data_IF_917374030248
#
_entry.id   IF_917374030248
#
_cell.length_a   1.000
_cell.length_b   1.000
_cell.length_c   1.000
_cell.angle_alpha   90.00
_cell.angle_beta   90.00
_cell.angle_gamma   90.00
#
_symmetry.space_group_name_H-M   'P 1'
#
loop_
_entity.id
_entity.type
_entity.pdbx_description
1 polymer ?
#
# COMPACT_ATOMS: atom_id res chain seq x y z
N UNK A 1 -21.45 -3.61 -8.92
CA UNK A 1 -21.59 -2.59 -8.68
C UNK A 1 -20.63 -0.98 -7.87
N UNK A 2 -20.87 -0.21 -8.13
CA UNK A 2 -19.59 0.50 -7.35
C UNK A 2 -19.86 1.00 -5.75
N UNK A 3 -18.54 0.74 -5.29
CA UNK A 3 -18.43 0.97 -3.57
C UNK A 3 -17.54 2.25 -3.36
N UNK A 4 -18.71 2.72 -3.16
CA UNK A 4 -18.24 4.70 -2.29
C UNK A 4 -18.48 4.48 -0.98
N UNK A 5 -17.25 5.48 -0.26
CA UNK A 5 -17.13 6.00 1.02
C UNK A 5 -16.57 7.41 0.60
N UNK A 6 -17.40 8.46 1.62
CA UNK A 6 -17.23 9.52 1.81
C UNK A 6 -16.45 10.08 2.89
N UNK A 7 -15.51 10.28 3.28
CA UNK A 7 -14.98 11.12 4.65
C UNK A 7 -15.26 12.46 4.68
N UNK A 8 -14.96 12.84 5.84
CA UNK A 8 -15.50 14.07 6.19
C UNK A 8 -14.56 15.70 5.58
N UNK A 9 -15.57 16.82 5.18
CA UNK A 9 -14.52 17.89 5.18
C UNK A 9 -14.50 18.24 7.01
N UNK A 10 -13.11 18.53 6.99
CA UNK A 10 -12.79 19.75 8.34
C UNK A 10 -12.37 20.64 8.28
N UNK A 11 -12.66 21.82 9.08
CA UNK A 11 -11.58 23.19 9.40
C UNK A 11 -11.46 22.84 10.69
N UNK A 12 -10.30 23.01 10.97
CA UNK A 12 -9.78 22.98 12.39
C UNK A 12 -9.03 24.23 13.07
N UNK A 13 -9.52 24.88 14.08
CA UNK A 13 -9.05 26.10 14.90
C UNK A 13 -7.79 24.90 15.99
N UNK A 14 -6.67 24.91 15.43
CA UNK A 14 -5.96 23.90 16.35
C UNK A 14 -5.15 24.53 17.14
N UNK A 15 -4.80 24.43 18.43
CA UNK A 15 -4.06 24.36 19.44
C UNK A 15 -2.73 23.47 19.51
N UNK A 16 -1.79 23.84 19.97
CA UNK A 16 -0.68 23.03 19.87
C UNK A 16 -1.32 21.47 19.77
N UNK A 17 -0.48 20.91 19.13
CA UNK A 17 -0.66 19.14 19.40
C UNK A 17 -1.96 18.54 18.90
N UNK A 18 -3.30 19.01 17.91
CA UNK A 18 -3.83 18.61 17.56
C UNK A 18 -3.75 17.43 16.34
N UNK A 19 -4.44 16.47 16.33
CA UNK A 19 -4.43 15.81 14.96
C UNK A 19 -5.74 15.61 14.23
N UNK A 20 -5.95 15.84 12.97
CA UNK A 20 -7.20 15.98 12.41
C UNK A 20 -6.79 14.75 11.33
N UNK A 21 -8.34 13.35 11.99
CA UNK A 21 -7.98 12.92 10.85
C UNK A 21 -9.58 12.65 10.46
N UNK A 22 -9.32 12.29 9.05
CA UNK A 22 -10.49 12.40 8.22
C UNK A 22 -11.04 11.60 7.44
N UNK A 23 -10.66 10.25 7.74
CA UNK A 23 -10.89 8.81 6.68
C UNK A 23 -11.98 8.28 6.63
N UNK A 24 -11.77 8.07 5.29
CA UNK A 24 -13.36 6.98 4.73
C UNK A 24 -12.52 6.12 4.12
N UNK A 25 -13.33 4.67 4.33
CA UNK A 25 -12.58 3.23 3.86
C UNK A 25 -13.94 2.62 2.59
N UNK A 26 -13.48 2.40 1.79
CA UNK A 26 -14.21 1.64 0.50
C UNK A 26 -13.46 0.36 0.73
N UNK A 27 -14.33 -0.39 0.62
CA UNK A 27 -13.42 -1.72 0.22
C UNK A 27 -14.35 -3.02 -0.64
N UNK A 28 -14.18 -3.93 -1.60
CA UNK A 28 -14.45 -4.67 -2.30
C UNK A 28 -13.13 -5.97 -2.50
N UNK A 29 -14.26 -6.91 -1.88
CA UNK A 29 -13.20 -8.19 -1.76
C UNK A 29 -12.14 -8.43 -0.94
N UNK A 30 -12.09 -7.97 0.01
CA UNK A 30 -10.95 -8.28 1.22
C UNK A 30 -11.16 -9.17 2.31
N UNK A 31 -10.12 -9.24 3.00
CA UNK A 31 -9.85 -10.44 3.87
C UNK A 31 -8.80 -9.72 4.62
N UNK A 32 -9.32 -9.15 5.73
CA UNK A 32 -9.22 -8.62 7.43
C UNK A 32 -8.48 -9.24 8.30
N UNK A 33 -7.49 -9.30 8.92
CA UNK A 33 -7.11 -10.56 10.13
C UNK A 33 -6.37 -9.60 10.51
N UNK A 34 -7.51 -9.01 11.60
CA UNK A 34 -6.82 -7.90 12.65
C UNK A 34 -6.58 -9.01 13.62
N UNK A 35 -5.20 -8.46 14.54
CA UNK A 35 -5.67 -8.69 15.66
C UNK A 35 -5.70 -10.81 16.23
N UNK A 36 -5.40 -11.57 14.47
CA UNK A 36 -5.30 -12.92 14.47
C UNK A 36 -4.68 -13.09 14.73
N UNK A 37 -4.33 -14.39 15.15
CA UNK A 37 -2.87 -15.57 15.06
C UNK A 37 -3.48 -16.56 14.04
N UNK A 38 -2.44 -16.90 13.14
CA UNK A 38 -3.20 -17.47 11.52
C UNK A 38 -2.25 -19.04 11.59
N UNK A 39 -2.28 -19.81 12.05
CA UNK A 39 -1.25 -21.33 11.65
C UNK A 39 -1.78 -22.14 10.70
N UNK A 40 -1.07 -22.85 10.34
CA UNK A 40 -1.42 -23.64 9.02
C UNK A 40 -2.73 -23.57 8.33
N UNK A 41 -3.04 -22.48 8.14
CA UNK A 41 -3.89 -21.92 6.94
C UNK A 41 -3.73 -21.51 5.73
N UNK A 42 -4.76 -21.42 4.91
CA UNK A 42 -5.01 -21.20 3.57
C UNK A 42 -5.22 -19.54 3.88
N UNK A 43 -5.55 -18.68 3.40
CA UNK A 43 -5.64 -17.15 3.36
C UNK A 43 -6.12 -16.84 1.64
N UNK A 44 -7.02 -17.37 0.97
CA UNK A 44 -6.86 -16.84 -0.25
C UNK A 44 -8.01 -15.88 -0.89
N UNK A 45 -7.57 -14.68 -1.93
CA UNK A 45 -8.96 -14.16 -2.88
C UNK A 45 -8.74 -14.40 -4.45
N UNK A 46 -9.09 -15.29 -4.67
CA UNK A 46 -8.70 -15.83 -6.06
C UNK A 46 -10.33 -15.45 -6.63
N UNK A 47 -9.43 -15.14 -8.12
CA UNK A 47 -10.68 -14.80 -9.28
C UNK A 47 -11.57 -13.73 -9.56
N UNK A 48 -11.44 -12.46 -7.94
CA UNK A 48 -12.68 -11.95 -8.11
C UNK A 48 -12.28 -10.46 -9.23
N UNK A 49 -13.54 -10.13 -9.41
CA UNK A 49 -13.69 -9.35 -10.62
C UNK A 49 -13.92 -8.24 -10.22
N UNK A 50 -13.69 -6.74 -9.78
CA UNK A 50 -14.17 -5.82 -9.59
C UNK A 50 -14.51 -4.43 -10.73
N UNK A 51 -15.65 -4.85 -11.46
CA UNK A 51 -15.78 -3.88 -12.93
C UNK A 51 -16.67 -2.80 -12.44
N UNK A 52 -17.07 -2.41 -10.83
CA UNK A 52 -17.35 -0.84 -10.87
C UNK A 52 -15.27 -0.30 -10.35
N UNK A 53 -15.81 1.33 -10.00
CA UNK A 53 -15.33 1.95 -9.43
C UNK A 53 -15.34 1.71 -7.70
N UNK A 54 -13.91 1.67 -7.18
CA UNK A 54 -13.94 1.77 -5.32
C UNK A 54 -13.42 3.27 -5.31
N UNK A 55 -14.26 4.06 -4.35
CA UNK A 55 -13.74 5.29 -4.65
C UNK A 55 -13.73 5.36 -2.90
N UNK A 56 -12.58 6.78 -2.48
CA UNK A 56 -12.63 7.10 -1.28
C UNK A 56 -12.22 8.53 -1.18
N UNK A 57 -13.00 9.22 -0.43
CA UNK A 57 -12.82 10.36 -0.03
C UNK A 57 -11.94 10.16 1.33
N UNK A 58 -11.04 10.94 1.84
CA UNK A 58 -10.44 11.03 2.96
C UNK A 58 -9.77 9.80 3.65
N UNK A 59 -9.84 8.60 2.38
CA UNK A 59 -8.56 7.51 3.05
C UNK A 59 -8.98 6.01 2.35
N UNK A 60 -8.61 5.32 2.65
CA UNK A 60 -8.72 3.78 1.65
C UNK A 60 -9.36 3.61 0.97
N UNK A 61 -8.78 3.52 -0.57
CA UNK A 61 -10.34 2.41 -1.42
C UNK A 61 -9.34 0.78 -1.48
N UNK A 62 -10.31 0.26 -1.51
CA UNK A 62 -9.31 -1.36 -1.90
C UNK A 62 -9.92 -2.61 -2.17
N UNK A 63 -9.24 -3.36 -3.05
CA UNK A 63 -10.22 -4.19 -3.66
C UNK A 63 -9.60 -5.45 -4.14
N UNK A 64 -9.19 -6.53 -3.13
CA UNK A 64 -9.33 -7.68 -3.66
C UNK A 64 -7.91 -7.86 -3.00
N UNK A 65 -8.14 -7.47 -1.58
CA UNK A 65 -6.97 -7.33 -0.55
C UNK A 65 -6.83 -8.79 0.62
N UNK A 66 -5.51 -8.75 0.93
CA UNK A 66 -5.28 -9.45 2.22
C UNK A 66 -4.82 -8.37 3.37
N UNK A 67 -5.59 -8.29 3.82
CA UNK A 67 -4.75 -7.01 5.01
C UNK A 67 -4.54 -8.45 6.45
N UNK A 68 -3.06 -8.11 6.47
CA UNK A 68 -3.06 -8.95 7.90
C UNK A 68 -2.22 -7.77 9.07
N UNK A 69 -2.98 -7.28 10.23
CA UNK A 69 -2.65 -5.79 11.04
C UNK A 69 -3.05 -6.45 12.28
N UNK A 70 -1.36 -6.51 13.57
CA UNK A 70 -1.28 -6.55 14.52
C UNK A 70 -1.59 -6.03 16.34
N UNK A 71 -1.80 -4.73 15.69
CA UNK A 71 -2.04 -3.38 16.35
C UNK A 71 -0.60 -3.60 17.67
N UNK A 72 -0.75 -3.76 18.92
CA UNK A 72 -0.02 -3.54 20.02
C UNK A 72 0.53 -4.77 20.16
N UNK A 73 0.45 -5.97 19.86
CA UNK A 73 1.12 -7.04 19.89
C UNK A 73 1.42 -8.02 18.59
N UNK A 74 2.23 -8.54 17.87
CA UNK A 74 2.61 -8.72 16.75
C UNK A 74 1.81 -10.09 16.91
N UNK A 75 1.31 -10.35 16.08
CA UNK A 75 0.60 -11.75 16.37
C UNK A 75 0.98 -12.52 14.93
N UNK A 76 1.17 -13.71 14.99
CA UNK A 76 2.68 -14.67 14.01
C UNK A 76 1.66 -15.49 13.01
N UNK A 77 1.56 -15.35 11.89
CA UNK A 77 1.31 -15.97 10.51
C UNK A 77 1.98 -16.69 10.14
N UNK A 78 2.00 -18.02 10.72
CA UNK A 78 2.47 -19.37 10.78
C UNK A 78 2.26 -20.55 10.22
N UNK A 79 3.86 -20.92 9.10
CA UNK A 79 2.94 -22.30 8.35
C UNK A 79 1.92 -22.40 7.78
N UNK A 80 1.72 -20.99 6.89
CA UNK A 80 0.29 -20.32 5.91
C UNK A 80 1.26 -19.79 4.82
N UNK A 81 -0.25 -20.12 4.16
CA UNK A 81 -0.31 -19.44 2.42
C UNK A 81 -1.41 -18.51 2.11
N UNK A 82 -0.43 -17.59 1.97
CA UNK A 82 -1.41 -16.35 1.38
C UNK A 82 -1.54 -15.95 0.03
N UNK A 83 -2.44 -15.93 -0.27
CA UNK A 83 -2.85 -16.21 -1.72
C UNK A 83 -4.04 -14.94 -2.43
N UNK A 84 -3.02 -13.89 -3.27
CA UNK A 84 -4.19 -13.00 -4.10
C UNK A 84 -3.71 -13.43 -5.87
N UNK A 85 -4.74 -14.20 -6.03
CA UNK A 85 -4.52 -14.80 -7.60
C UNK A 85 -5.66 -14.45 -8.37
N UNK A 86 -5.22 -14.10 -9.63
CA UNK A 86 -6.34 -14.21 -10.98
C UNK A 86 -7.59 -12.48 -10.88
N UNK A 87 -7.27 -12.09 -9.86
CA UNK A 87 -8.25 -10.90 -9.71
C UNK A 87 -7.70 -9.46 -10.98
N UNK A 88 -8.94 -9.03 -11.03
CA UNK A 88 -9.28 -8.31 -11.54
C UNK A 88 -9.65 -7.08 -10.97
N UNK A 89 -9.02 -5.95 -11.22
CA UNK A 89 -9.79 -4.61 -10.29
C UNK A 89 -9.50 -3.58 -11.15
N UNK A 90 -10.45 -2.50 -11.46
CA UNK A 90 -10.50 -1.64 -12.46
C UNK A 90 -11.03 -0.06 -11.69
N UNK A 91 -10.57 0.54 -12.11
CA UNK A 91 -10.88 2.08 -10.77
C UNK A 91 -11.11 2.11 -9.52
N UNK A 92 -9.53 1.79 -8.66
CA UNK A 92 -9.77 2.39 -7.25
C UNK A 92 -9.10 3.65 -6.78
N UNK A 93 -9.96 4.57 -6.59
CA UNK A 93 -9.37 5.85 -6.39
C UNK A 93 -9.81 6.38 -4.79
N UNK A 94 -8.31 6.82 -4.24
CA UNK A 94 -8.39 7.77 -3.04
C UNK A 94 -7.65 9.05 -2.94
N UNK A 95 -8.84 9.57 -2.85
CA UNK A 95 -8.66 11.01 -2.92
C UNK A 95 -8.38 11.53 -1.51
N UNK A 96 -7.14 12.08 -1.06
CA UNK A 96 -6.85 12.86 -0.02
C UNK A 96 -8.03 13.56 0.56
N UNK A 97 -8.36 13.74 2.37
CA UNK A 97 -9.10 15.52 2.50
C UNK A 97 -8.57 17.01 2.04
N UNK A 98 -8.96 17.20 2.15
CA UNK A 98 -8.59 18.76 2.02
C UNK A 98 -8.80 19.33 3.22
N UNK A 99 -7.65 19.74 4.11
CA UNK A 99 -8.22 20.03 5.41
C UNK A 99 -7.15 21.40 5.42
N UNK A 100 -7.98 22.82 6.27
CA UNK A 100 -7.16 23.82 6.46
C UNK A 100 -7.15 23.94 7.96
N UNK A 101 -5.88 24.35 7.90
CA UNK A 101 -5.43 24.51 9.66
C UNK A 101 -5.10 26.22 9.83
N UNK A 102 -6.27 26.54 10.49
CA UNK A 102 -5.74 28.46 10.40
C UNK A 102 -5.08 28.91 11.86
N UNK A 103 -4.81 28.13 12.30
CA UNK A 103 -4.00 28.92 13.71
C UNK A 103 -3.06 27.39 14.39
N UNK A 104 -1.75 27.76 14.78
CA UNK A 104 -1.19 26.80 15.60
C UNK A 104 -0.01 25.84 15.22
N UNK A 105 0.52 25.14 15.98
CA UNK A 105 1.32 23.80 15.07
C UNK A 105 0.85 22.63 16.05
N UNK A 106 0.73 22.07 14.18
CA UNK A 106 0.05 20.41 14.06
C UNK A 106 1.03 20.08 13.32
N UNK A 107 0.52 18.46 13.00
CA UNK A 107 1.00 18.02 12.35
C UNK A 107 -0.37 17.33 11.33
N UNK A 108 -0.59 17.63 10.00
CA UNK A 108 -1.56 17.41 9.15
C UNK A 108 -0.79 16.64 8.51
N UNK A 109 -2.15 15.07 8.59
CA UNK A 109 -2.21 13.64 7.81
C UNK A 109 -3.47 13.86 6.96
N UNK A 110 -3.32 13.75 5.91
CA UNK A 110 -4.37 13.55 4.62
C UNK A 110 -4.04 12.45 3.39
N UNK A 111 -3.58 11.03 3.89
CA UNK A 111 -3.82 9.74 3.61
C UNK A 111 -4.26 9.52 2.74
N UNK A 112 -4.38 9.52 1.40
CA UNK A 112 -5.54 8.81 0.31
C UNK A 112 -4.43 7.74 0.11
N UNK A 113 -5.48 6.05 0.05
CA UNK A 113 -4.21 4.96 -0.21
C UNK A 113 -5.08 3.96 -1.56
N UNK A 114 -5.14 4.13 -2.68
CA UNK A 114 -5.86 3.44 -3.33
C UNK A 114 -5.23 1.96 -3.78
N UNK A 115 -5.99 0.59 -3.27
CA UNK A 115 -4.90 -0.40 -3.31
C UNK A 115 -5.44 -1.53 -4.05
N UNK A 116 -5.05 -2.29 -4.78
CA UNK A 116 -5.48 -3.25 -5.85
C UNK A 116 -4.66 -4.67 -5.60
N UNK A 117 -6.02 -5.44 -5.56
CA UNK A 117 -4.70 -7.29 -5.44
C UNK A 117 -3.98 -7.24 -4.72
N UNK A 118 -3.77 -6.72 -3.92
CA UNK A 118 -2.29 -6.24 -3.18
C UNK A 118 -2.30 -7.39 -1.46
N UNK A 119 -1.15 -8.23 -0.95
CA UNK A 119 -0.84 -8.42 0.23
C UNK A 119 -0.81 -7.19 1.58
N UNK A 120 -0.79 -6.53 2.31
CA UNK A 120 -0.45 -6.08 3.51
C UNK A 120 -0.67 -6.41 4.53
N UNK A 121 0.79 -6.31 5.14
CA UNK A 121 1.47 -6.70 6.64
C UNK A 121 1.94 -5.51 7.44
N UNK A 122 1.08 -5.55 8.52
CA UNK A 122 1.31 -4.40 9.58
C UNK A 122 1.88 -5.04 10.93
N UNK A 123 2.97 -4.79 11.05
CA UNK A 123 3.18 -5.40 12.86
C UNK A 123 3.11 -6.80 12.68
N UNK A 124 3.12 -7.63 11.36
CA UNK A 124 3.20 -8.94 11.82
C UNK A 124 4.33 -9.99 11.71
N UNK A 125 4.28 -10.92 12.37
CA UNK A 125 5.03 -12.10 12.52
C UNK A 125 4.91 -13.15 11.59
N UNK A 126 6.11 -13.25 10.26
CA UNK A 126 5.27 -14.47 9.28
C UNK A 126 6.72 -15.40 9.38
N UNK A 127 5.96 -16.97 9.66
CA UNK A 127 7.44 -17.76 9.65
C UNK A 127 6.62 -18.60 8.74
N UNK A 128 7.95 -19.58 8.28
CA UNK A 128 8.17 -20.82 7.49
C UNK A 128 6.21 -20.61 6.61
N UNK A 129 6.54 -19.72 5.59
CA UNK A 129 4.73 -19.10 4.92
C UNK A 129 5.32 -19.00 3.87
N UNK A 130 4.19 -18.75 2.78
CA UNK A 130 3.97 -18.58 1.74
C UNK A 130 3.06 -17.02 1.26
N UNK A 131 3.88 -16.24 0.77
CA UNK A 131 2.94 -15.02 -0.11
C UNK A 131 2.94 -15.24 -1.27
N UNK A 132 2.06 -15.21 -2.04
CA UNK A 132 1.71 -15.03 -3.66
C UNK A 132 0.80 -14.04 -3.41
N UNK A 133 1.34 -13.31 -4.94
CA UNK A 133 0.37 -12.62 -6.00
C UNK A 133 0.86 -12.49 -7.08
N UNK A 134 -0.07 -13.11 -7.77
CA UNK A 134 0.12 -13.80 -9.39
C UNK A 134 -0.84 -14.17 -10.44
N UNK A 135 -1.09 -13.39 -11.48
CA UNK A 135 -1.96 -13.50 -12.61
C UNK A 135 -3.16 -12.38 -12.53
N UNK A 136 -2.53 -11.70 -11.45
CA UNK A 136 -3.50 -10.27 -10.95
C UNK A 136 -3.80 -9.08 -12.50
N UNK A 137 -4.75 -8.56 -12.78
CA UNK A 137 -4.39 -7.07 -13.81
C UNK A 137 -5.26 -6.09 -12.77
N UNK A 138 -4.36 -5.25 -12.79
CA UNK A 138 -4.85 -3.74 -11.78
C UNK A 138 -4.81 -2.63 -12.91
N UNK A 139 -5.52 -1.60 -12.76
CA UNK A 139 -5.87 -0.92 -13.92
C UNK A 139 -6.58 0.07 -12.94
N UNK A 140 -5.73 2.00 -13.68
CA UNK A 140 -7.01 3.27 -13.12
C UNK A 140 -6.44 2.80 -11.19
N UNK A 141 -5.39 2.90 -11.05
CA UNK A 141 -5.77 2.91 -9.59
C UNK A 141 -4.31 4.15 -9.19
N UNK A 142 -5.42 5.11 -8.29
CA UNK A 142 -4.91 6.16 -8.32
C UNK A 142 -5.42 7.05 -6.94
N UNK A 143 -4.35 7.67 -6.41
CA UNK A 143 -4.27 7.94 -4.87
C UNK A 143 -3.81 9.51 -5.18
N UNK A 144 -4.60 10.66 -4.65
CA UNK A 144 -4.05 11.68 -4.26
C UNK A 144 -3.93 12.13 -2.70
N UNK A 145 -3.25 12.74 -2.41
CA UNK A 145 -2.43 12.87 -1.24
C UNK A 145 -1.68 11.55 -0.54
N UNK A 146 -1.43 10.45 -0.93
CA UNK A 146 -1.20 8.87 -0.59
C UNK A 146 -0.04 8.01 -1.72
N UNK A 147 -0.72 6.80 -1.33
CA UNK A 147 0.11 5.46 -2.12
C UNK A 147 -1.17 4.76 -3.01
N UNK A 148 -0.85 4.75 -4.28
CA UNK A 148 -1.15 4.09 -5.25
C UNK A 148 -0.60 2.83 -5.40
N UNK A 149 -1.04 1.32 -5.26
CA UNK A 149 -0.77 0.22 -4.96
C UNK A 149 -1.55 -0.77 -5.68
N UNK A 150 -0.65 -1.40 -6.92
CA UNK A 150 -1.24 -2.31 -7.66
C UNK A 150 -0.57 -3.87 -7.94
N UNK A 151 -0.92 -4.71 -7.70
CA UNK A 151 -0.31 -5.84 -7.13
C UNK A 151 0.81 -6.42 -6.37
N UNK A 152 0.62 -5.03 -5.35
CA UNK A 152 1.67 -4.99 -4.61
C UNK A 152 1.81 -6.09 -3.58
N UNK A 153 2.71 -6.49 -2.48
CA UNK A 153 3.15 -6.62 -1.43
C UNK A 153 3.90 -5.69 -0.66
N UNK A 154 3.19 -5.32 0.71
CA UNK A 154 3.33 -4.69 1.64
C UNK A 154 3.83 -5.04 2.82
N UNK A 155 5.12 -4.82 3.35
CA UNK A 155 5.72 -5.22 4.89
C UNK A 155 6.26 -3.90 5.82
N UNK A 156 5.17 -3.95 6.67
CA UNK A 156 5.64 -2.63 7.63
C UNK A 156 5.80 -2.92 8.50
N UNK A 157 7.09 -2.38 10.10
CA UNK A 157 7.38 -3.00 11.02
C UNK A 157 6.77 -4.47 11.29
N UNK A 158 7.09 -5.41 10.39
CA UNK A 158 7.15 -6.99 10.14
C UNK A 158 8.54 -7.93 10.08
N UNK A 159 8.14 -8.93 10.96
CA UNK A 159 9.61 -10.30 10.79
C UNK A 159 8.86 -10.97 9.50
N UNK A 160 9.78 -11.20 8.96
CA UNK A 160 9.72 -12.45 7.60
C UNK A 160 11.16 -13.47 7.98
N UNK A 161 10.30 -14.58 8.26
CA UNK A 161 10.93 -15.78 8.61
C UNK A 161 11.34 -17.09 7.99
N UNK A 162 12.08 -17.44 7.18
CA UNK A 162 11.87 -18.51 6.43
C UNK A 162 10.66 -18.45 5.59
N UNK A 163 10.71 -17.23 5.17
CA UNK A 163 9.31 -17.17 4.34
C UNK A 163 9.41 -16.92 2.85
N UNK A 164 9.28 -17.60 2.13
CA UNK A 164 8.78 -17.52 0.39
C UNK A 164 7.46 -16.28 0.16
N UNK A 165 7.99 -15.29 -0.56
CA UNK A 165 7.28 -14.32 -1.36
C UNK A 165 7.64 -14.58 -2.91
N UNK A 166 6.10 -14.95 -3.83
CA UNK A 166 6.30 -14.64 -4.80
C UNK A 166 5.00 -14.14 -5.84
N UNK A 167 6.24 -12.97 -6.56
CA UNK A 167 4.89 -11.86 -7.09
C UNK A 167 4.99 -12.33 -8.59
N UNK A 168 4.29 -13.03 -9.39
CA UNK A 168 4.42 -13.05 -10.75
C UNK A 168 3.04 -13.09 -11.64
N UNK A 169 3.98 -12.91 -13.22
CA UNK A 169 2.58 -12.83 -14.04
C UNK A 169 1.87 -11.91 -13.66
N UNK A 170 1.74 -10.50 -13.38
CA UNK A 170 0.88 -9.48 -13.14
C UNK A 170 0.84 -8.43 -13.47
N UNK A 171 -0.46 -8.12 -14.17
CA UNK A 171 -0.46 -6.64 -15.16
C UNK A 171 -1.01 -5.70 -14.00
N UNK A 172 -0.19 -4.14 -14.25
CA UNK A 172 -0.67 -2.91 -13.81
C UNK A 172 -0.11 -2.15 -15.22
N UNK A 173 -1.77 -1.40 -14.82
CA UNK A 173 -1.76 -0.26 -15.82
C UNK A 173 -2.63 0.95 -15.60
N UNK A 174 -1.73 2.24 -15.56
CA UNK A 174 -2.25 3.47 -15.02
C UNK A 174 -2.21 2.99 -13.30
N UNK A 175 -1.59 3.29 -13.09
CA UNK A 175 -1.07 3.61 -11.75
C UNK A 175 -0.39 4.71 -11.25
N UNK A 176 -1.18 5.55 -10.38
CA UNK A 176 -0.68 7.26 -10.21
C UNK A 176 -1.11 7.49 -8.80
N UNK A 177 0.09 8.05 -8.42
CA UNK A 177 0.33 9.00 -6.76
C UNK A 177 0.27 10.40 -7.45
N UNK A 178 -0.56 11.22 -6.76
CA UNK A 178 -0.58 12.80 -6.39
C UNK A 178 0.27 13.05 -5.31
N UNK A 179 0.92 14.01 -5.10
CA UNK A 179 0.88 14.54 -3.69
C UNK A 179 -0.34 15.63 -3.30
N UNK A 180 -0.96 15.60 -1.95
CA UNK A 180 -1.87 16.33 -2.02
C UNK A 180 -1.68 17.61 -1.51
N UNK A 181 -2.64 18.50 -1.39
CA UNK A 181 -2.57 19.80 -1.39
C UNK A 181 -2.88 20.38 -0.06
N UNK A 182 -2.33 20.95 0.81
CA UNK A 182 -2.74 21.55 2.02
C UNK A 182 -2.73 23.12 1.82
N UNK A 183 -3.75 23.93 2.56
CA UNK A 183 -3.61 25.13 2.89
C UNK A 183 -3.07 25.69 4.38
N UNK A 184 -2.45 26.08 3.98
CA UNK A 184 -1.90 26.95 5.93
C UNK A 184 -2.13 28.37 5.71
N UNK A 185 -3.25 28.40 6.69
CA UNK A 185 -3.76 30.11 7.22
C UNK A 185 -2.22 30.32 8.11
N UNK A 186 -2.68 31.73 9.08
CA UNK A 186 -1.92 31.79 9.96
C UNK A 186 -1.35 30.79 11.06
N UNK A 187 -0.04 30.39 10.67
CA UNK A 187 0.47 29.42 11.76
C UNK A 187 2.14 28.82 11.29
N UNK A 188 2.51 28.00 12.11
CA UNK A 188 3.46 27.09 12.09
C UNK A 188 3.03 25.97 11.78
N UNK A 189 3.16 25.18 10.84
CA UNK A 189 2.79 23.84 10.74
C UNK A 189 4.42 23.30 10.61
N UNK A 190 4.74 22.39 11.43
CA UNK A 190 5.90 21.30 11.93
C UNK A 190 6.26 20.03 11.01
N UNK A 191 5.25 19.77 10.33
CA UNK A 191 5.28 19.12 9.22
C UNK A 191 4.12 18.51 8.28
N UNK A 192 4.52 18.90 7.01
CA UNK A 192 3.21 18.57 5.92
C UNK A 192 4.37 17.18 5.13
N UNK A 193 3.79 16.11 5.08
CA UNK A 193 3.73 14.73 4.24
C UNK A 193 2.69 14.88 3.26
N UNK A 194 3.31 15.50 1.76
CA UNK A 194 2.11 15.15 0.73
C UNK A 194 2.92 14.31 0.03
N UNK A 195 3.79 13.48 0.07
CA UNK A 195 4.54 12.54 -1.21
C UNK A 195 3.46 11.12 -1.41
N UNK A 196 3.88 10.58 -2.61
CA UNK A 196 2.64 9.88 -2.68
C UNK A 196 3.32 8.97 -3.49
N UNK A 197 3.66 7.45 -3.28
CA UNK A 197 3.92 6.32 -3.80
C UNK A 197 3.32 5.54 -4.95
N UNK A 198 3.36 5.71 -5.64
CA UNK A 198 2.94 4.50 -7.28
C UNK A 198 4.13 3.10 -7.37
N UNK A 199 3.21 2.49 -6.79
CA UNK A 199 3.64 1.44 -6.95
C UNK A 199 2.86 0.13 -7.51
N UNK A 200 3.58 -0.52 -8.83
CA UNK A 200 3.10 -1.24 -9.67
C UNK A 200 4.26 -2.77 -9.56
N UNK A 201 3.26 -3.53 -9.26
CA UNK A 201 4.02 -5.18 -9.27
C UNK A 201 5.01 -5.37 -8.01
N UNK A 202 5.36 -4.56 -6.64
CA UNK A 202 6.08 -3.91 -6.05
C UNK A 202 5.85 -4.99 -4.77
N UNK A 203 7.34 -5.03 -4.67
CA UNK A 203 7.45 -5.82 -2.78
C UNK A 203 8.03 -4.90 -1.95
N UNK A 204 7.41 -4.01 -1.01
CA UNK A 204 7.93 -3.27 -0.46
C UNK A 204 8.37 -3.26 0.77
N UNK A 205 9.15 -3.69 1.39
CA UNK A 205 9.12 -3.75 2.80
C UNK A 205 9.93 -2.75 3.52
N UNK A 206 9.26 -2.04 4.64
CA UNK A 206 9.41 -0.80 5.87
C UNK A 206 9.64 -0.99 7.16
N UNK A 207 10.76 -1.06 7.83
CA UNK A 207 11.54 -1.12 9.18
C UNK A 207 11.29 -2.84 9.32
N UNK A 208 11.12 -3.82 8.69
CA UNK A 208 11.16 -4.78 8.89
C UNK A 208 12.06 -5.64 8.47
N UNK A 209 12.37 -6.76 9.75
CA UNK A 209 13.35 -7.67 9.80
C UNK A 209 12.84 -8.84 8.52
N UNK A 210 14.50 -9.44 8.27
CA UNK A 210 14.66 -10.25 7.07
C UNK A 210 15.33 -11.65 7.58
N UNK A 211 14.89 -13.22 7.59
CA UNK A 211 15.67 -14.26 8.28
C UNK A 211 15.52 -14.78 7.07
N UNK A 212 16.34 -15.37 6.05
CA UNK A 212 16.33 -16.35 5.32
C UNK A 212 14.86 -16.23 4.28
N UNK A 213 14.41 -15.00 4.29
CA UNK A 213 13.72 -14.76 3.29
C UNK A 213 13.90 -15.08 1.93
N UNK A 214 12.57 -15.14 0.83
CA UNK A 214 13.23 -15.84 -0.44
C UNK A 214 12.01 -14.64 -1.22
N UNK A 215 12.49 -13.83 -2.21
CA UNK A 215 11.58 -12.91 -2.57
C UNK A 215 12.11 -13.46 -4.15
N UNK A 216 10.90 -13.86 -5.17
CA UNK A 216 10.35 -13.66 -6.68
C UNK A 216 9.89 -12.48 -7.06
N UNK A 217 10.04 -11.92 -8.10
CA UNK A 217 9.35 -10.97 -8.70
C UNK A 217 10.04 -11.48 -10.57
N UNK A 218 8.66 -12.18 -11.02
CA UNK A 218 9.08 -12.63 -12.60
C UNK A 218 7.79 -12.19 -13.04
N UNK A 219 8.08 -12.22 -14.42
CA UNK A 219 7.28 -12.04 -15.33
C UNK A 219 6.00 -10.96 -15.26
N UNK A 220 6.33 -10.54 -14.85
CA UNK A 220 5.40 -9.08 -14.44
C UNK A 220 5.25 -7.76 -15.62
N UNK A 221 4.27 -7.47 -15.64
CA UNK A 221 4.12 -6.12 -16.57
C UNK A 221 3.88 -5.07 -16.24
N UNK A 222 4.43 -3.73 -16.04
CA UNK A 222 3.89 -2.22 -15.33
C UNK A 222 4.07 -1.37 -16.22
N UNK A 223 2.72 -0.42 -16.45
CA UNK A 223 2.61 0.57 -17.56
C UNK A 223 1.78 1.73 -17.20
N UNK A 224 2.50 2.90 -17.41
CA UNK A 224 2.36 4.47 -16.48
C UNK A 224 2.01 3.87 -15.26
N UNK A 225 3.31 4.17 -14.52
CA UNK A 225 3.56 4.27 -13.29
C UNK A 225 3.91 5.82 -13.00
N UNK A 226 3.04 6.36 -12.29
CA UNK A 226 3.24 8.53 -12.44
C UNK A 226 3.31 8.65 -10.80
N UNK A 227 4.11 9.07 -10.36
CA UNK A 227 4.43 9.72 -9.36
C UNK A 227 4.55 11.03 -9.03
N UNK A 228 3.88 11.78 -8.38
CA UNK A 228 3.94 13.57 -8.63
C UNK A 228 4.88 13.48 -6.82
N UNK A 229 5.65 14.37 -6.44
CA UNK A 229 5.96 14.55 -5.21
C UNK A 229 6.31 13.29 -4.10
N UNK A 230 6.74 12.46 -4.65
CA UNK A 230 7.15 10.99 -4.43
C UNK A 230 8.05 9.85 -5.19
N UNK A 231 7.67 8.49 -5.00
CA UNK A 231 8.18 7.52 -5.79
C UNK A 231 7.28 7.07 -6.83
N UNK A 232 8.08 6.28 -8.18
CA UNK A 232 7.38 5.36 -9.01
C UNK A 232 7.87 4.30 -9.06
N UNK A 233 7.44 3.25 -8.82
CA UNK A 233 7.72 1.60 -8.26
C UNK A 233 7.30 0.89 -9.42
N UNK A 234 7.89 0.28 -10.60
CA UNK A 234 7.88 -0.77 -11.47
C UNK A 234 8.52 -1.99 -11.19
N UNK A 235 7.50 -3.12 -11.02
CA UNK A 235 8.00 -4.40 -11.11
C UNK A 235 9.41 -4.50 -10.21
N UNK A 236 9.60 -3.99 -8.78
CA UNK A 236 10.36 -3.71 -7.94
C UNK A 236 10.56 -4.26 -6.23
N UNK A 237 11.53 -4.73 -5.71
CA UNK A 237 12.07 -5.05 -4.51
C UNK A 237 12.44 -4.08 -3.98
N UNK A 238 12.10 -2.98 -2.95
CA UNK A 238 12.12 -2.16 -2.45
C UNK A 238 12.52 -2.02 -0.81
N UNK A 239 13.25 -1.53 -0.12
CA UNK A 239 13.80 -1.87 1.76
C UNK A 239 14.22 -0.59 1.98
N UNK A 240 13.01 0.05 3.13
CA UNK A 240 13.72 1.33 3.42
C UNK A 240 13.79 0.62 5.31
N UNK A 241 15.19 1.49 6.03
CA UNK A 241 15.00 1.33 7.43
C UNK A 241 15.05 -0.39 7.60
N UNK A 242 16.18 -0.92 7.30
CA UNK A 242 15.76 -2.69 7.59
C UNK A 242 17.18 -2.92 8.27
N UNK A 243 16.68 -4.20 9.08
CA UNK A 243 18.12 -4.82 9.67
C UNK A 243 17.84 -5.81 9.09
N UNK A 244 18.89 -6.23 8.42
CA UNK A 244 19.04 -7.78 7.76
C UNK A 244 19.96 -8.44 8.91
N UNK A 245 19.22 -9.56 9.54
CA UNK A 245 19.69 -10.49 10.89
C UNK A 245 20.12 -11.48 10.23
N UNK A 246 21.51 -11.68 10.46
CA UNK A 246 22.07 -12.99 11.01
C UNK A 246 22.55 -13.31 9.57
N UNK A 247 23.53 -14.85 9.64
CA UNK A 247 24.03 -15.22 8.50
C UNK A 247 23.12 -15.69 7.54
N UNK A 248 21.86 -15.49 7.22
CA UNK A 248 21.06 -16.29 6.39
C UNK A 248 20.20 -15.38 5.91
N UNK A 249 21.05 -14.20 5.48
CA UNK A 249 20.05 -13.30 4.57
C UNK A 249 18.89 -13.01 4.13
N UNK A 250 18.74 -12.58 2.67
CA UNK A 250 17.33 -13.06 1.77
C UNK A 250 17.79 -13.51 0.63
N UNK A 251 17.33 -13.94 -0.15
CA UNK A 251 17.77 -14.19 -2.05
C UNK A 251 16.50 -13.57 -2.41
N UNK A 252 16.90 -12.77 -3.32
CA UNK A 252 16.18 -11.62 -4.20
C UNK A 252 16.56 -12.29 -5.61
N UNK A 253 15.39 -12.20 -6.54
CA UNK A 253 15.11 -12.46 -8.01
C UNK A 253 14.17 -11.20 -8.25
N UNK A 254 14.64 -10.98 -9.48
CA UNK A 254 13.88 -10.09 -10.71
C UNK A 254 13.75 -10.53 -11.81
N UNK A 255 12.88 -11.11 -12.76
CA UNK A 255 13.33 -11.67 -13.96
C UNK A 255 12.30 -11.26 -14.65
N UNK A 256 12.64 -11.29 -16.04
CA UNK A 256 11.46 -11.12 -17.24
C UNK A 256 10.63 -10.34 -16.76
N UNK A 257 10.92 -9.15 -16.59
CA UNK A 257 9.37 -8.29 -16.07
C UNK A 257 9.51 -7.18 -16.91
N UNK A 258 8.94 -6.38 -17.34
CA UNK A 258 8.47 -5.43 -18.37
C UNK A 258 8.02 -4.09 -17.84
N UNK A 259 8.94 -2.81 -17.88
CA UNK A 259 8.07 -1.63 -17.34
C UNK A 259 7.75 -0.60 -18.12
N UNK A 260 6.91 0.45 -18.48
CA UNK A 260 6.97 0.96 -19.68
C UNK A 260 6.29 2.61 -19.12
N UNK A 261 7.20 3.81 -19.50
CA UNK A 261 6.19 4.59 -19.01
C UNK A 261 6.44 4.95 -17.33
N UNK A 262 7.39 4.86 -16.57
CA UNK A 262 7.64 4.82 -15.13
C UNK A 262 8.65 6.39 -15.02
N UNK A 263 7.53 6.99 -14.24
CA UNK A 263 7.70 8.82 -14.01
C UNK A 263 7.72 8.91 -12.43
N UNK A 264 8.67 9.56 -12.14
CA UNK A 264 8.28 10.36 -10.28
C UNK A 264 8.84 12.13 -10.84
N UNK A 265 8.12 12.11 -10.42
CA UNK A 265 8.33 14.08 -10.39
C UNK A 265 8.24 15.28 -9.37
N UNK A 266 9.11 15.88 -8.83
CA UNK A 266 9.01 16.60 -7.21
C UNK A 266 7.79 17.39 -7.43
N UNK A 267 7.31 17.43 -6.14
CA UNK A 267 6.30 17.89 -5.66
C UNK A 267 6.51 19.88 -5.94
N UNK A 268 6.06 20.44 -6.53
CA UNK A 268 5.64 22.25 -6.52
C UNK A 268 5.63 22.80 -4.94
N UNK A 269 6.62 23.12 -4.46
CA UNK A 269 6.60 24.00 -3.05
C UNK A 269 5.92 25.19 -3.26
N UNK A 270 5.26 25.39 -2.88
CA UNK A 270 4.80 27.07 -3.14
C UNK A 270 4.76 27.57 -1.08
#
# INVERSE_FOLDING_TARGET
GPVVSTGGKGSALANAGMRVDLAGTAQANGIGLAAMQVRQSQVQVLGNQVNGFVHALGGAATANMVLAASGTGAKPLTSSQVMVQGNRAAEVAAFGAKAEVLLGTGSLQMPGRATANSVLLDATQVRNSELHVSGNEARGITSIGGSALANALTAARSSLDATRIVQTANLAEDVRAGGGSSGVGRGTIAQVDLSGVAAANAVMLASSELKGAQLTLAGNEARQVIATGGSALANSISFSDHQLAGSAGYQGSVSGNRARNVQAWGGEGS
#
